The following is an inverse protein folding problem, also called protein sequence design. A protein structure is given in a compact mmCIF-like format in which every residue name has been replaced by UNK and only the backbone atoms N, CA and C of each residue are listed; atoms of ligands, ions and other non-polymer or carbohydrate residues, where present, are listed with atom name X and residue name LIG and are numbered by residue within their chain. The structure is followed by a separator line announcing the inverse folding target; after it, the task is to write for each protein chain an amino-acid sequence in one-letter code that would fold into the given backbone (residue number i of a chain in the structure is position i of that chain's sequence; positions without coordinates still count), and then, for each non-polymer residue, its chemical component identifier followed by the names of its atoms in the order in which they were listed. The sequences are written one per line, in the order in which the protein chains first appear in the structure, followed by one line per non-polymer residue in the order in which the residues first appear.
data_IF_592426362533
#
_entry.id   IF_592426362533
#
_cell.length_a   1.000
_cell.length_b   1.000
_cell.length_c   1.000
_cell.angle_alpha   90.00
_cell.angle_beta   90.00
_cell.angle_gamma   90.00
#
_symmetry.space_group_name_H-M   'P 1'
#
loop_
_entity.id
_entity.type
_entity.pdbx_description
1 polymer ?
#
# COMPACT_ATOMS: atom_id res chain seq x y z
N UNK A 1 21.53 8.08 -8.51
CA UNK A 1 21.42 7.69 -7.46
C UNK A 1 20.25 8.28 -6.25
N UNK A 2 19.47 8.47 -7.40
CA UNK A 2 18.23 9.48 -6.26
C UNK A 2 17.12 8.24 -6.06
N UNK A 3 16.96 7.40 -6.78
CA UNK A 3 15.92 6.20 -6.88
C UNK A 3 16.76 4.82 -5.66
N UNK A 4 17.60 4.99 -5.18
CA UNK A 4 17.91 3.69 -4.15
C UNK A 4 17.71 4.40 -2.64
N UNK A 5 17.29 6.15 -2.51
CA UNK A 5 16.39 6.33 -1.04
C UNK A 5 15.09 6.26 -0.98
N UNK A 6 14.31 6.49 -2.32
CA UNK A 6 13.03 5.86 -2.21
C UNK A 6 12.65 4.62 -2.16
N UNK A 7 13.56 3.52 -2.23
CA UNK A 7 13.18 2.08 -2.28
C UNK A 7 13.32 1.99 -0.32
N UNK A 8 13.73 3.12 0.58
CA UNK A 8 14.67 2.69 1.76
C UNK A 8 12.90 3.58 2.27
N UNK A 9 12.18 4.52 1.93
CA UNK A 9 11.54 5.31 2.31
C UNK A 9 9.80 4.73 2.99
N UNK A 10 10.16 5.06 4.56
CA UNK A 10 8.99 4.59 5.25
C UNK A 10 7.55 4.79 4.50
N UNK A 11 7.48 5.99 3.94
CA UNK A 11 5.77 6.03 2.92
C UNK A 11 5.94 5.22 1.79
N UNK A 12 6.83 4.89 1.55
CA UNK A 12 7.01 4.00 0.06
C UNK A 12 6.54 2.26 0.52
N UNK A 13 7.62 2.00 1.53
CA UNK A 13 7.16 0.89 2.27
C UNK A 13 5.67 0.51 2.53
N UNK A 14 5.08 1.59 3.45
CA UNK A 14 3.56 1.54 3.74
C UNK A 14 2.88 1.24 2.78
N UNK A 15 2.93 2.11 1.33
CA UNK A 15 2.10 1.96 0.37
C UNK A 15 1.94 0.15 -0.46
N UNK A 16 3.63 -0.14 -0.70
CA UNK A 16 3.59 -1.53 -1.11
C UNK A 16 2.89 -2.78 0.05
N UNK A 17 3.36 -2.40 1.33
CA UNK A 17 2.30 -3.06 2.46
C UNK A 17 0.93 -3.44 2.50
N UNK A 18 0.38 -2.18 1.77
CA UNK A 18 -1.10 -1.81 1.81
C UNK A 18 -1.25 -2.82 0.31
N UNK A 19 -0.24 -3.19 -0.47
CA UNK A 19 -0.45 -3.85 -1.93
C UNK A 19 -0.39 -3.03 -3.40
N UNK A 20 -0.13 -1.86 -2.96
CA UNK A 20 -0.13 -0.95 -4.14
C UNK A 20 1.16 -1.77 -4.68
N UNK A 21 1.14 -1.39 -6.07
CA UNK A 21 2.35 -2.12 -7.33
C UNK A 21 3.60 -1.32 -6.79
N UNK A 22 4.77 -1.74 -6.10
CA UNK A 22 5.67 -1.24 -5.96
C UNK A 22 6.30 -0.30 -7.41
N UNK A 23 6.34 -0.35 -8.63
CA UNK A 23 6.22 0.28 -9.96
C UNK A 23 5.38 1.47 -10.02
N UNK A 24 4.27 1.78 -9.38
CA UNK A 24 3.58 2.89 -9.52
C UNK A 24 3.80 3.25 -8.20
N UNK A 25 3.40 2.63 -7.15
CA UNK A 25 4.23 3.32 -5.83
C UNK A 25 5.75 3.95 -6.25
N UNK A 26 6.75 3.81 -6.54
CA UNK A 26 7.99 4.64 -6.58
C UNK A 26 7.51 5.87 -7.96
N UNK A 27 6.95 5.64 -9.25
CA UNK A 27 6.61 6.58 -10.23
C UNK A 27 5.93 7.77 -9.45
N UNK A 28 4.59 7.43 -8.55
CA UNK A 28 4.15 8.44 -7.75
C UNK A 28 4.55 9.06 -6.94
N UNK A 29 5.81 8.77 -5.91
CA UNK A 29 6.90 9.08 -5.20
C UNK A 29 7.78 9.60 -5.61
N UNK A 30 8.38 9.88 -7.02
CA UNK A 30 9.32 10.58 -7.81
C UNK A 30 8.76 11.64 -8.32
N UNK A 31 7.08 11.81 -8.54
CA UNK A 31 6.56 12.54 -8.97
C UNK A 31 6.61 13.84 -8.24
N UNK A 32 6.10 13.35 -6.80
CA UNK A 32 5.83 14.24 -5.29
C UNK A 32 7.17 14.67 -5.13
N UNK A 33 8.25 13.60 -5.65
CA UNK A 33 9.78 14.89 -5.21
C UNK A 33 10.28 15.79 -6.25
N UNK A 34 10.09 15.44 -7.49
CA UNK A 34 9.99 16.45 -8.38
C UNK A 34 9.37 17.91 -8.46
N UNK A 35 8.25 17.31 -7.89
CA UNK A 35 7.20 18.83 -7.85
C UNK A 35 8.27 19.68 -6.33
N UNK A 36 8.60 19.72 -5.59
CA UNK A 36 9.46 19.85 -4.53
C UNK A 36 8.55 19.38 -3.49
N UNK A 37 7.21 18.52 -3.40
CA UNK A 37 7.12 18.21 -2.41
C UNK A 37 7.56 17.55 -1.05
N UNK A 38 6.95 17.69 0.01
CA UNK A 38 7.27 16.28 1.07
C UNK A 38 6.54 14.88 0.83
N UNK A 39 7.47 13.98 1.11
CA UNK A 39 6.90 12.79 0.18
C UNK A 39 6.27 11.81 1.78
N UNK A 40 5.00 11.90 1.49
CA UNK A 40 4.25 11.20 2.93
C UNK A 40 3.80 9.95 2.16
N UNK A 41 3.02 9.06 3.13
CA UNK A 41 2.34 7.80 2.29
C UNK A 41 0.72 8.42 1.85
N UNK A 42 0.23 9.51 2.53
CA UNK A 42 -1.11 9.68 2.39
C UNK A 42 -1.08 10.29 0.74
N UNK A 43 0.26 11.14 0.59
CA UNK A 43 0.00 11.62 -0.76
C UNK A 43 0.39 11.20 -1.76
N UNK A 44 0.64 9.79 -1.55
CA UNK A 44 1.42 8.82 -2.59
C UNK A 44 0.34 8.22 -2.40
N UNK A 45 -0.67 7.60 -1.67
CA UNK A 45 -2.04 6.90 -1.42
C UNK A 45 -2.87 7.80 -2.51
N UNK A 46 -3.40 8.73 -2.22
CA UNK A 46 -4.37 10.13 -2.85
C UNK A 46 -3.74 9.77 -4.39
N UNK A 47 -2.68 10.27 -4.91
CA UNK A 47 -2.49 9.98 -6.00
C UNK A 47 -2.50 8.87 -7.12
N UNK A 48 -2.36 7.13 -6.45
CA UNK A 48 -2.40 6.18 -6.61
C UNK A 48 -4.57 6.28 -6.80
N UNK A 49 -4.86 6.49 -6.11
CA UNK A 49 -6.39 6.41 -5.84
C UNK A 49 -6.62 7.49 -7.31
N UNK A 50 -5.96 8.53 -7.17
CA UNK A 50 -7.03 9.41 -8.24
C UNK A 50 -6.26 8.93 -9.89
N UNK A 51 -4.97 8.25 -9.67
CA UNK A 51 -4.82 7.21 -11.05
C UNK A 51 -5.24 6.61 -11.04
N UNK A 52 -6.34 5.57 -10.49
CA UNK A 52 -7.05 4.66 -10.27
C UNK A 52 -6.19 3.07 -10.30
N UNK A 53 -5.19 3.38 -9.91
CA UNK A 53 -3.87 2.25 -9.29
C UNK A 53 -4.87 1.49 -7.99
N UNK A 54 -5.64 0.03 -8.58
CA UNK A 54 -5.87 -0.88 -7.76
C UNK A 54 -4.72 -1.24 -7.06
N UNK A 55 -5.67 -1.83 -5.60
CA UNK A 55 -4.52 -2.75 -4.89
C UNK A 55 -4.40 -3.69 -5.24
N UNK A 56 -2.98 -4.78 -5.50
CA UNK A 56 -2.67 -6.23 -6.09
C UNK A 56 -2.77 -6.80 -4.54
N UNK A 57 -3.57 -7.54 -4.02
CA UNK A 57 -3.53 -8.07 -2.58
C UNK A 57 -2.52 -9.33 -2.88
N UNK A 58 -1.42 -8.98 -2.04
CA UNK A 58 -0.45 -9.86 -1.49
C UNK A 58 -0.53 -10.95 -1.24
N UNK A 59 -0.66 -12.19 -1.70
CA UNK A 59 -1.51 -13.72 -1.55
C UNK A 59 -1.51 -13.35 0.23
N UNK A 60 -0.16 -12.99 0.85
CA UNK A 60 -0.70 -13.07 2.59
C UNK A 60 -1.77 -12.32 2.79
N UNK A 61 -1.85 -11.22 2.60
CA UNK A 61 -2.72 -10.10 2.94
C UNK A 61 -4.31 -11.03 2.87
N UNK A 62 -4.77 -11.75 1.64
CA UNK A 62 -6.08 -12.82 1.50
C UNK A 62 -6.12 -13.66 2.49
N UNK A 63 -5.02 -14.34 3.04
CA UNK A 63 -5.06 -15.24 4.42
C UNK A 63 -5.19 -14.69 5.50
N UNK A 64 -4.72 -13.77 5.97
CA UNK A 64 -5.23 -12.72 7.30
C UNK A 64 -6.59 -12.53 7.07
N UNK A 65 -7.40 -11.93 6.22
CA UNK A 65 -8.36 -11.76 5.57
C UNK A 65 -9.50 -12.65 5.95
N UNK A 66 -9.35 -14.10 5.28
CA UNK A 66 -9.86 -15.50 5.53
C UNK A 66 -10.17 -15.38 7.17
N UNK A 67 -8.62 -15.53 7.60
CA UNK A 67 -8.61 -15.68 9.21
C UNK A 67 -9.86 -15.13 10.23
N UNK A 68 -9.47 -13.88 9.60
CA UNK A 68 -10.68 -12.97 10.15
C UNK A 68 -12.04 -13.39 10.23
N UNK A 69 -12.31 -13.46 8.99
CA UNK A 69 -13.88 -14.05 8.79
C UNK A 69 -14.03 -15.48 9.04
N UNK A 70 -13.15 -16.26 9.09
CA UNK A 70 -13.53 -17.51 9.66
C UNK A 70 -13.91 -17.62 11.62
N UNK A 71 -12.82 -16.59 12.34
CA UNK A 71 -12.86 -16.53 13.64
C UNK A 71 -14.31 -15.51 13.94
N UNK A 72 -14.88 -14.65 13.31
CA UNK A 72 -16.22 -14.12 13.54
C UNK A 72 -17.60 -15.60 13.05
N UNK A 73 -17.21 -16.59 11.85
CA UNK A 73 -18.38 -17.61 11.73
C UNK A 73 -18.28 -18.86 12.75
N UNK A 74 -17.33 -18.47 13.63
CA UNK A 74 -17.04 -19.62 14.45
C UNK A 74 -17.62 -19.30 15.73
N UNK A 75 -17.91 -17.84 16.25
CA UNK A 75 -17.64 -17.31 17.60
C UNK A 75 -19.58 -17.16 17.66
N UNK A 76 -19.95 -17.09 16.24
CA UNK A 76 -21.65 -17.00 16.05
C UNK A 76 -22.45 -18.19 16.36
N UNK A 77 -22.01 -19.86 16.51
CA UNK A 77 -22.21 -21.14 16.40
C UNK A 77 -22.08 -21.25 17.62
N UNK A 78 -21.61 -20.50 18.88
CA UNK A 78 -21.69 -21.02 20.64
C UNK A 78 -22.03 -20.11 21.30
N UNK A 79 -23.07 -18.93 20.65
CA UNK A 79 -23.91 -18.68 21.43
C UNK A 79 -25.33 -18.77 22.04
#
# INVERSE_FOLDING_TARGET
TRDTYLKRDPAVKTMVDMGFPYADVIAVAKAIKNEGNVLSADKIYERLISGNIKRRPNASILKALDLDKVNSETLARDA
#
